data_IF_861378934261
#
_entry.id   IF_861378934261
#
_cell.length_a   1.000
_cell.length_b   1.000
_cell.length_c   1.000
_cell.angle_alpha   90.00
_cell.angle_beta   90.00
_cell.angle_gamma   90.00
#
_symmetry.space_group_name_H-M   'P 1'
#
loop_
_entity.id
_entity.type
_entity.pdbx_description
1 polymer ?
#
# COMPACT_ATOMS: atom_id res chain seq x y z
N UNK A 1 22.58 -16.34 9.69
CA UNK A 1 21.73 -15.29 8.89
C UNK A 1 20.51 -14.36 10.11
N UNK A 2 20.35 -13.27 9.53
CA UNK A 2 19.23 -13.09 11.03
C UNK A 2 17.54 -13.19 10.50
N UNK A 3 16.94 -13.90 11.53
CA UNK A 3 15.65 -14.22 11.60
C UNK A 3 14.98 -13.26 11.45
N UNK A 4 13.75 -13.11 10.76
CA UNK A 4 12.82 -11.64 10.65
C UNK A 4 11.56 -12.70 10.77
N UNK A 5 10.96 -12.66 11.67
CA UNK A 5 9.38 -12.13 11.53
C UNK A 5 8.93 -11.11 10.88
N UNK A 6 8.02 -11.46 9.38
CA UNK A 6 7.42 -10.34 8.78
C UNK A 6 5.69 -10.74 9.46
N UNK A 7 5.24 -9.94 9.36
CA UNK A 7 3.48 -10.22 10.15
C UNK A 7 2.76 -9.45 9.00
N UNK A 8 1.58 -10.49 8.62
CA UNK A 8 0.19 -9.14 8.05
C UNK A 8 -0.65 -10.15 8.79
N UNK A 9 -2.17 -9.26 8.55
CA UNK A 9 -3.14 -10.03 8.66
C UNK A 9 -4.02 -10.61 7.94
N UNK A 10 -2.99 -10.33 6.54
CA UNK A 10 -3.62 -10.98 5.10
C UNK A 10 -3.29 -12.67 5.15
N UNK A 11 -4.13 -12.98 4.32
CA UNK A 11 -4.08 -14.44 4.37
C UNK A 11 -3.16 -14.78 3.13
N UNK A 12 -2.37 -16.10 2.93
CA UNK A 12 -1.51 -16.60 3.04
C UNK A 12 -2.20 -16.83 1.10
N UNK A 13 -2.95 -16.95 0.75
CA UNK A 13 -3.40 -17.03 -0.83
C UNK A 13 -3.60 -15.59 -1.68
N UNK A 14 -3.57 -14.26 -0.70
CA UNK A 14 -3.78 -13.45 -1.41
C UNK A 14 -3.12 -11.68 -0.36
N UNK A 15 -1.55 -12.17 -0.34
CA UNK A 15 -1.24 -11.25 0.66
C UNK A 15 -0.56 -10.03 -0.58
N UNK A 16 -0.94 -9.07 -0.48
CA UNK A 16 -0.66 -7.86 -1.00
C UNK A 16 0.84 -8.02 -1.74
N UNK A 17 0.80 -7.60 -2.63
CA UNK A 17 1.94 -7.00 -3.28
C UNK A 17 3.39 -6.66 -3.03
N UNK A 18 3.43 -5.63 -1.82
CA UNK A 18 4.54 -5.14 -1.76
C UNK A 18 4.51 -5.71 -0.18
N UNK A 19 3.51 -6.86 0.44
CA UNK A 19 3.92 -7.91 1.38
C UNK A 19 5.04 -9.04 0.96
N UNK A 20 4.69 -9.46 -0.40
CA UNK A 20 5.35 -10.66 -1.45
C UNK A 20 7.05 -9.80 -1.48
N UNK A 21 6.71 -8.57 -1.94
CA UNK A 21 7.87 -7.78 -2.14
C UNK A 21 8.84 -7.78 -1.02
N UNK A 22 8.57 -7.56 -0.11
CA UNK A 22 9.61 -7.78 1.44
C UNK A 22 9.59 -8.70 2.10
N UNK A 23 8.98 -10.18 1.65
CA UNK A 23 9.11 -11.68 2.14
C UNK A 23 10.19 -11.89 0.85
N UNK A 24 10.36 -11.66 0.29
CA UNK A 24 11.36 -12.06 -1.13
C UNK A 24 12.49 -11.54 -1.56
N UNK A 25 12.28 -10.14 -0.91
CA UNK A 25 13.54 -8.58 -0.81
C UNK A 25 14.47 -8.45 0.32
N UNK A 26 14.20 -8.67 1.02
CA UNK A 26 14.76 -8.29 2.42
C UNK A 26 15.95 -9.55 2.83
N UNK A 27 16.90 -9.16 3.02
CA UNK A 27 18.21 -9.93 2.76
C UNK A 27 18.36 -10.25 4.27
N UNK A 28 17.24 -11.29 4.49
CA UNK A 28 17.06 -12.30 5.89
C UNK A 28 16.51 -13.59 5.45
N UNK A 29 16.78 -14.73 6.98
CA UNK A 29 15.78 -15.82 6.90
C UNK A 29 14.25 -15.13 7.60
N UNK A 30 13.48 -15.09 6.61
CA UNK A 30 12.01 -14.89 6.44
C UNK A 30 11.20 -15.77 7.07
N UNK A 31 10.18 -15.52 8.24
CA UNK A 31 9.23 -16.31 8.30
C UNK A 31 8.30 -14.94 8.71
N UNK A 32 7.14 -15.67 7.70
CA UNK A 32 5.82 -15.17 7.64
C UNK A 32 4.80 -15.53 8.39
N UNK A 33 3.99 -14.66 9.44
CA UNK A 33 3.21 -14.57 10.15
C UNK A 33 2.04 -14.14 9.64
N UNK A 34 0.83 -14.87 9.68
CA UNK A 34 0.07 -14.01 8.79
C UNK A 34 -1.68 -14.65 9.64
N UNK A 35 -2.71 -13.70 8.80
CA UNK A 35 -3.95 -14.22 9.06
C UNK A 35 -5.14 -13.85 10.40
N UNK A 36 -4.15 -12.92 10.84
CA UNK A 36 -5.37 -12.07 11.88
C UNK A 36 -4.56 -11.10 12.41
N UNK A 37 -5.11 -9.62 12.75
CA UNK A 37 -4.23 -8.44 13.35
C UNK A 37 -3.03 -9.33 14.61
N UNK A 38 -3.36 -10.21 15.40
CA UNK A 38 -2.28 -10.95 15.91
C UNK A 38 -2.54 -12.01 15.26
N UNK A 39 -1.18 -12.88 14.76
CA UNK A 39 -1.24 -13.72 13.30
C UNK A 39 -1.62 -15.19 14.32
N UNK A 40 -1.99 -15.75 13.45
CA UNK A 40 -2.69 -17.65 13.54
C UNK A 40 -1.49 -18.71 13.10
N UNK A 41 -1.26 -18.40 12.16
CA UNK A 41 -0.46 -18.94 11.23
C UNK A 41 1.25 -18.58 10.81
N UNK A 42 1.80 -19.58 10.96
CA UNK A 42 3.30 -19.69 10.22
C UNK A 42 3.21 -20.04 9.13
N UNK A 43 3.89 -19.34 8.00
CA UNK A 43 3.73 -20.31 6.74
C UNK A 43 4.38 -21.43 6.58
N UNK A 44 4.45 -22.62 5.78
CA UNK A 44 5.08 -24.04 6.26
C UNK A 44 4.50 -24.90 7.39
N UNK A 45 4.22 -24.37 8.18
CA UNK A 45 3.90 -25.44 9.76
C UNK A 45 2.60 -25.08 9.92
N UNK A 46 1.87 -24.05 9.58
CA UNK A 46 0.16 -24.13 9.56
C UNK A 46 0.21 -23.25 10.86
N UNK A 47 -1.32 -24.09 11.23
CA UNK A 47 -1.83 -23.04 12.71
C UNK A 47 -1.09 -23.25 14.00
N UNK A 48 -0.39 -22.08 14.49
CA UNK A 48 0.16 -22.18 15.79
C UNK A 48 -0.70 -21.60 16.82
N UNK A 49 -1.72 -20.51 16.53
CA UNK A 49 -2.68 -20.03 17.38
C UNK A 49 -3.91 -20.35 17.13
N UNK A 50 -4.74 -20.07 17.77
CA UNK A 50 -6.31 -20.78 18.36
C UNK A 50 -6.96 -19.20 17.37
N UNK A 51 -8.49 -19.62 17.04
CA UNK A 51 -9.93 -19.19 16.23
C UNK A 51 -10.69 -19.97 17.54
N UNK A 52 -11.58 -18.82 17.97
CA UNK A 52 -12.99 -19.35 18.39
C UNK A 52 -13.62 -20.61 17.72
N UNK A 53 -13.50 -20.50 15.82
CA UNK A 53 -14.05 -21.65 15.60
C UNK A 53 -13.33 -22.86 15.31
N UNK A 54 -12.28 -22.99 15.52
CA UNK A 54 -11.30 -23.88 15.73
C UNK A 54 -11.59 -24.86 17.53
N UNK A 55 -12.25 -23.77 18.49
CA UNK A 55 -12.68 -24.82 19.42
C UNK A 55 -13.17 -26.37 19.11
N UNK A 56 -13.88 -26.36 17.85
CA UNK A 56 -14.52 -28.07 17.63
C UNK A 56 -13.17 -28.97 17.24
N UNK A 57 -11.81 -28.58 16.64
CA UNK A 57 -11.02 -29.34 16.65
C UNK A 57 -10.11 -30.01 17.75
N UNK A 58 -10.52 -31.31 18.20
CA UNK A 58 -9.71 -31.84 19.42
C UNK A 58 -8.11 -32.45 18.78
N UNK A 59 -7.85 -32.44 18.46
CA UNK A 59 -6.37 -32.45 17.46
C UNK A 59 -5.85 -31.48 17.73
N UNK A 60 -6.04 -29.95 16.87
CA UNK A 60 -5.39 -28.92 17.60
C UNK A 60 -5.66 -27.91 18.83
N UNK A 61 -6.25 -28.38 19.47
CA UNK A 61 -6.36 -28.33 21.13
C UNK A 61 -5.23 -29.25 21.93
N UNK A 62 -4.94 -30.38 21.35
CA UNK A 62 -3.95 -31.00 22.12
C UNK A 62 -2.74 -31.17 21.89
N UNK A 63 -2.76 -30.23 20.48
CA UNK A 63 -1.16 -29.71 20.01
C UNK A 63 -0.59 -28.54 20.71
N UNK A 64 -1.52 -27.68 21.17
CA UNK A 64 -1.45 -26.85 22.05
C UNK A 64 -1.12 -26.63 23.27
N UNK A 65 -2.25 -27.28 23.55
CA UNK A 65 -1.85 -27.74 24.83
C UNK A 65 -0.66 -28.07 25.71
N UNK A 66 0.05 -29.36 25.20
CA UNK A 66 1.15 -30.52 25.33
C UNK A 66 2.13 -29.17 25.23
N UNK A 67 2.07 -27.78 24.60
CA UNK A 67 3.29 -26.67 24.43
C UNK A 67 2.81 -25.41 25.50
N UNK A 68 1.68 -25.51 26.71
CA UNK A 68 1.48 -24.56 27.08
C UNK A 68 1.84 -24.65 28.35
N UNK A 69 3.10 -24.36 28.81
CA UNK A 69 2.85 -24.10 30.39
C UNK A 69 1.92 -23.23 31.07
N UNK A 70 1.48 -23.53 31.58
CA UNK A 70 0.12 -22.65 32.12
C UNK A 70 0.82 -22.09 33.25
N UNK A 71 1.60 -21.86 34.05
CA UNK A 71 2.37 -21.08 34.80
C UNK A 71 2.89 -19.65 34.34
N UNK A 72 3.59 -19.79 32.89
CA UNK A 72 4.30 -19.39 32.58
C UNK A 72 3.24 -18.41 31.97
N UNK A 73 2.28 -19.23 31.25
CA UNK A 73 1.06 -18.26 30.64
C UNK A 73 0.50 -16.96 31.81
N UNK A 74 0.08 -17.76 32.64
CA UNK A 74 -0.57 -17.04 33.71
C UNK A 74 0.58 -15.46 34.15
N UNK A 75 1.79 -15.85 34.45
CA UNK A 75 2.40 -14.98 34.73
C UNK A 75 3.33 -13.54 33.87
N UNK A 76 2.77 -13.91 32.84
CA UNK A 76 2.67 -12.95 31.45
C UNK A 76 2.40 -12.33 31.46
N UNK A 77 0.96 -12.27 31.95
CA UNK A 77 -0.07 -10.89 32.07
C UNK A 77 -1.00 -10.83 30.39
N UNK A 78 -0.51 -11.69 29.12
CA UNK A 78 -1.05 -11.45 28.12
C UNK A 78 -2.38 -12.69 27.77
N UNK A 79 -2.82 -11.79 26.96
CA UNK A 79 -3.92 -12.48 26.34
C UNK A 79 -3.14 -13.93 25.60
N UNK A 80 -4.16 -14.95 25.65
CA UNK A 80 -3.65 -16.58 25.33
C UNK A 80 -3.16 -16.10 23.66
N UNK A 81 -3.70 -15.38 22.45
CA UNK A 81 -2.96 -15.35 20.94
C UNK A 81 -1.59 -14.45 21.55
N UNK A 82 -1.71 -13.28 22.02
CA UNK A 82 -0.35 -13.43 22.35
C UNK A 82 0.37 -13.52 22.68
N UNK A 83 0.39 -14.42 23.79
CA UNK A 83 1.36 -15.71 24.45
C UNK A 83 1.82 -16.67 23.04
N UNK A 84 0.81 -17.25 22.70
CA UNK A 84 1.37 -18.08 21.56
C UNK A 84 1.98 -17.96 21.12
N UNK A 85 1.80 -16.49 20.20
CA UNK A 85 2.93 -16.13 18.92
C UNK A 85 4.09 -15.52 19.79
N UNK A 86 3.96 -14.74 20.81
CA UNK A 86 5.35 -14.41 21.24
C UNK A 86 6.29 -15.99 21.57
N UNK A 87 5.42 -17.12 22.05
CA UNK A 87 6.35 -18.90 22.24
C UNK A 87 6.77 -18.98 20.95
N UNK A 88 5.96 -18.67 20.03
CA UNK A 88 6.27 -18.75 18.43
C UNK A 88 7.71 -18.53 18.03
N UNK A 89 7.76 -16.76 18.01
CA UNK A 89 8.46 -15.90 17.89
C UNK A 89 10.08 -16.70 18.93
N UNK A 90 9.70 -17.00 19.84
CA UNK A 90 10.93 -17.51 20.66
C UNK A 90 11.59 -18.74 20.65
N UNK A 91 10.47 -19.68 19.68
CA UNK A 91 10.97 -20.98 19.29
C UNK A 91 11.30 -20.99 17.71
N UNK A 92 11.36 -20.09 17.42
CA UNK A 92 12.05 -19.63 15.83
C UNK A 92 13.36 -18.94 15.69
N UNK A 93 13.88 -18.45 17.07
CA UNK A 93 14.84 -17.51 17.58
C UNK A 93 14.60 -16.45 16.65
N UNK A 94 13.70 -15.97 16.30
CA UNK A 94 13.09 -14.10 15.23
C UNK A 94 14.20 -13.27 15.85
N UNK A 95 15.20 -12.84 15.62
CA UNK A 95 15.95 -11.40 16.08
C UNK A 95 14.73 -10.63 16.08
N UNK A 96 14.02 -10.08 14.75
CA UNK A 96 13.50 -8.67 14.63
C UNK A 96 12.03 -9.43 14.16
N UNK A 97 10.99 -8.75 14.69
CA UNK A 97 9.65 -8.08 13.81
C UNK A 97 9.56 -6.98 13.03
N UNK A 98 8.93 -7.20 11.89
CA UNK A 98 8.30 -6.31 10.80
C UNK A 98 7.41 -6.71 10.65
N UNK A 99 6.09 -5.82 11.20
CA UNK A 99 4.24 -5.48 10.80
C UNK A 99 4.10 -4.52 9.79
N UNK A 100 3.33 -5.26 9.14
CA UNK A 100 2.74 -4.66 8.09
C UNK A 100 1.16 -4.35 8.53
N UNK A 101 0.77 -2.90 8.62
CA UNK A 101 -0.24 -2.12 9.44
C UNK A 101 0.56 -1.31 10.45
N UNK A 102 0.14 -0.43 10.74
CA UNK A 102 0.38 0.40 12.29
C UNK A 102 -0.60 -0.44 13.13
N UNK A 103 -1.78 -1.21 12.73
CA UNK A 103 -2.60 -1.92 13.56
C UNK A 103 -2.10 -3.14 14.23
N UNK A 104 -1.51 -3.98 13.09
CA UNK A 104 -0.96 -5.13 13.24
C UNK A 104 -0.03 -4.98 14.17
N UNK A 105 1.12 -3.87 13.86
CA UNK A 105 1.89 -3.34 14.97
C UNK A 105 1.65 -3.25 16.38
N UNK A 106 1.13 -2.60 16.41
CA UNK A 106 -0.32 -2.13 17.92
C UNK A 106 -0.50 -3.72 18.54
N UNK A 107 -1.48 -4.11 17.77
CA UNK A 107 -1.58 -5.96 18.58
C UNK A 107 -0.42 -6.44 19.06
N UNK A 108 0.21 -6.71 18.42
CA UNK A 108 1.59 -7.29 18.48
C UNK A 108 2.76 -7.22 19.93
N UNK A 109 2.55 -5.72 19.84
CA UNK A 109 3.76 -4.82 20.82
C UNK A 109 3.79 -5.86 21.38
N UNK A 110 2.91 -5.87 22.86
CA UNK A 110 2.84 -6.26 24.46
C UNK A 110 3.48 -7.53 23.81
N UNK A 111 3.38 -8.57 22.71
CA UNK A 111 4.00 -10.20 22.71
C UNK A 111 5.25 -10.03 22.32
N UNK A 112 5.33 -9.10 21.45
CA UNK A 112 7.20 -8.68 21.22
C UNK A 112 8.11 -8.18 22.76
N UNK A 113 7.07 -7.26 23.23
CA UNK A 113 7.37 -6.68 24.28
C UNK A 113 7.97 -7.83 25.57
N UNK A 114 7.64 -8.73 25.72
CA UNK A 114 7.29 -9.98 26.59
C UNK A 114 8.80 -10.93 25.77
N UNK A 115 8.43 -11.47 24.36
CA UNK A 115 9.47 -11.63 24.00
C UNK A 115 11.04 -11.32 24.12
N UNK A 116 10.98 -10.30 24.07
CA UNK A 116 12.33 -9.02 24.10
C UNK A 116 12.71 -9.16 22.93
N UNK A 117 11.90 -8.76 21.72
CA UNK A 117 12.26 -9.05 20.13
C UNK A 117 11.84 -7.37 19.87
N UNK A 118 13.02 -6.50 18.88
CA UNK A 118 12.44 -5.60 18.54
C UNK A 118 11.62 -5.36 17.45
N UNK A 119 10.11 -4.32 17.64
CA UNK A 119 9.70 -4.20 16.43
C UNK A 119 9.58 -3.24 15.87
N UNK A 120 9.78 -3.26 14.08
CA UNK A 120 9.70 -2.38 13.01
C UNK A 120 7.80 -2.23 12.78
N UNK A 121 7.43 -1.19 12.78
CA UNK A 121 6.06 -0.75 12.37
C UNK A 121 5.98 -0.08 11.51
N UNK A 122 5.23 -0.66 9.96
CA UNK A 122 5.11 -0.21 8.73
C UNK A 122 3.72 0.01 8.65
N UNK A 123 3.36 1.55 8.19
CA UNK A 123 2.49 1.78 7.64
C UNK A 123 2.10 2.20 6.63
N UNK A 124 0.75 2.13 5.90
CA UNK A 124 0.39 1.76 4.54
C UNK A 124 -0.81 3.33 3.83
N UNK A 125 -1.63 3.64 4.72
CA UNK A 125 -2.17 4.45 4.77
C UNK A 125 -3.41 4.65 5.56
N UNK A 126 -4.54 3.73 5.33
CA UNK A 126 -5.93 3.76 6.14
C UNK A 126 -5.70 3.77 7.55
N UNK A 127 -4.47 3.10 8.19
CA UNK A 127 -3.94 2.83 9.59
C UNK A 127 -3.25 4.48 10.41
N UNK A 128 -3.12 5.01 9.43
CA UNK A 128 -2.54 6.25 10.02
C UNK A 128 -3.44 7.73 9.61
N UNK A 129 -4.75 7.78 8.95
CA UNK A 129 -5.52 8.68 8.33
C UNK A 129 -7.05 8.47 8.58
N UNK A 130 -7.85 7.41 8.77
CA UNK A 130 -8.83 6.94 9.32
C UNK A 130 -9.42 7.59 10.48
N UNK A 131 -10.11 8.11 10.76
CA UNK A 131 -10.86 8.82 12.41
C UNK A 131 -10.84 7.44 13.15
N UNK A 132 -11.61 6.84 12.47
CA UNK A 132 -12.65 5.47 13.38
C UNK A 132 -11.12 4.71 13.53
N UNK A 133 -10.11 4.36 13.06
CA UNK A 133 -8.95 3.64 13.11
C UNK A 133 -8.38 4.45 14.23
N UNK A 134 -7.88 5.49 14.51
CA UNK A 134 -7.24 6.49 15.04
C UNK A 134 -7.96 6.62 16.32
N UNK A 135 -8.66 6.70 16.68
CA UNK A 135 -9.66 7.00 17.61
C UNK A 135 -9.57 5.18 18.43
N UNK A 136 -9.73 4.47 17.71
CA UNK A 136 -9.78 3.23 18.61
C UNK A 136 -8.38 2.89 19.01
N UNK A 137 -7.32 2.79 18.05
CA UNK A 137 -6.18 2.50 18.20
C UNK A 137 -5.16 3.51 19.07
N UNK A 138 -5.43 4.79 18.93
CA UNK A 138 -4.81 6.06 20.08
C UNK A 138 -3.85 5.60 21.26
N UNK A 139 -4.20 4.85 22.31
CA UNK A 139 -3.73 4.47 23.19
C UNK A 139 -2.44 3.03 23.02
N UNK A 140 -3.19 2.57 21.92
CA UNK A 140 -2.04 1.29 21.60
C UNK A 140 -1.40 1.53 21.04
N UNK A 141 -1.31 2.79 20.06
CA UNK A 141 -0.22 3.60 18.91
C UNK A 141 0.66 4.15 20.17
N UNK A 142 0.56 4.50 21.13
CA UNK A 142 1.48 5.47 21.78
C UNK A 142 2.25 3.88 22.35
N UNK A 143 1.95 3.08 23.04
CA UNK A 143 2.83 2.15 23.58
C UNK A 143 3.26 1.63 22.42
N UNK A 144 2.86 1.34 21.32
CA UNK A 144 3.67 1.12 20.06
C UNK A 144 4.76 1.76 19.84
N UNK A 145 4.71 3.18 19.59
CA UNK A 145 5.75 3.90 19.21
C UNK A 145 6.60 4.09 20.39
N UNK A 146 6.14 4.06 21.66
CA UNK A 146 7.50 3.73 22.53
C UNK A 146 8.21 2.24 22.50
N UNK A 147 7.64 1.54 22.15
CA UNK A 147 8.52 0.51 22.08
C UNK A 147 9.05 0.04 20.99
N UNK A 148 8.68 0.42 19.82
CA UNK A 148 8.93 0.34 18.38
C UNK A 148 10.38 1.02 18.11
N UNK A 149 11.48 -0.42 17.54
CA UNK A 149 12.52 0.33 17.28
C UNK A 149 12.61 1.47 16.20
N UNK A 150 11.89 1.42 14.98
CA UNK A 150 11.50 2.29 13.95
C UNK A 150 9.71 2.09 13.21
N UNK A 151 9.53 2.95 13.09
CA UNK A 151 8.43 3.36 12.32
C UNK A 151 8.50 3.65 10.80
N UNK A 152 7.98 3.04 9.69
CA UNK A 152 8.03 2.93 8.52
C UNK A 152 6.64 3.80 8.32
N UNK A 153 7.14 4.85 7.02
CA UNK A 153 6.50 5.61 6.37
C UNK A 153 6.17 5.68 5.26
N UNK A 154 5.30 5.71 4.13
CA UNK A 154 5.20 5.61 3.44
C UNK A 154 5.27 6.53 2.18
N UNK A 155 4.57 7.99 3.17
CA UNK A 155 4.83 8.93 2.42
C UNK A 155 5.58 10.33 3.07
N UNK A 156 5.80 11.35 2.77
CA UNK A 156 6.08 12.33 3.37
C UNK A 156 4.75 13.25 4.56
N UNK A 157 3.92 13.21 4.12
CA UNK A 157 2.27 13.22 5.02
C UNK A 157 2.28 12.23 5.48
N UNK A 158 2.26 11.27 5.61
CA UNK A 158 2.61 10.14 6.84
C UNK A 158 3.13 10.50 7.83
N UNK A 159 4.73 10.92 7.09
CA UNK A 159 5.53 11.00 8.67
C UNK A 159 5.02 11.99 9.34
N UNK A 160 4.48 13.18 8.85
CA UNK A 160 3.58 13.95 9.48
C UNK A 160 2.57 13.72 10.31
N UNK A 161 1.34 12.94 10.09
CA UNK A 161 0.40 12.42 10.26
C UNK A 161 1.05 11.49 11.67
N UNK A 162 1.70 10.84 11.94
CA UNK A 162 2.33 9.83 12.93
C UNK A 162 3.23 10.55 13.71
N UNK A 163 3.76 11.92 13.33
CA UNK A 163 4.51 12.66 14.51
C UNK A 163 3.47 13.24 15.18
N UNK A 164 2.27 13.76 14.46
CA UNK A 164 1.24 14.18 15.36
C UNK A 164 0.22 13.33 16.01
N UNK A 165 0.65 11.59 15.82
CA UNK A 165 -0.15 11.08 16.24
C UNK A 165 0.79 10.47 18.25
N UNK A 166 1.99 12.04 17.91
CA UNK A 166 2.96 11.58 18.75
C UNK A 166 4.21 10.00 18.54
N UNK A 167 4.54 10.02 17.25
CA UNK A 167 5.50 8.82 17.02
C UNK A 167 6.58 9.75 16.98
N UNK A 168 7.42 9.51 17.83
CA UNK A 168 9.26 10.56 17.69
C UNK A 168 9.66 10.41 16.52
N UNK A 169 10.38 11.29 16.09
CA UNK A 169 10.75 12.22 14.71
C UNK A 169 11.77 10.71 14.44
N UNK A 170 12.98 11.00 15.22
CA UNK A 170 13.67 9.67 15.44
C UNK A 170 13.80 8.27 15.42
N UNK A 171 12.71 7.92 15.41
CA UNK A 171 12.02 6.42 14.89
C UNK A 171 11.63 6.79 13.65
N UNK A 172 11.15 7.83 13.04
CA UNK A 172 10.23 7.57 11.45
C UNK A 172 11.62 6.99 10.42
N UNK A 173 11.13 6.35 9.57
CA UNK A 173 11.81 6.07 8.54
C UNK A 173 11.01 6.08 7.08
N UNK A 174 11.23 7.16 6.55
CA UNK A 174 10.67 7.14 4.70
C UNK A 174 11.39 5.94 3.88
N UNK A 175 10.09 4.83 3.80
CA UNK A 175 10.14 3.97 2.43
C UNK A 175 8.88 3.57 1.74
N UNK A 176 8.41 3.93 0.83
CA UNK A 176 7.15 4.19 0.00
C UNK A 176 7.36 2.73 -0.39
N UNK A 177 6.32 2.21 -0.89
CA UNK A 177 6.21 1.17 -1.88
C UNK A 177 6.50 1.16 -2.66
N UNK A 178 6.88 0.50 -3.45
CA UNK A 178 7.97 0.71 -5.34
C UNK A 178 7.25 -0.06 -6.26
N UNK A 179 6.99 0.32 -7.50
CA UNK A 179 6.61 -1.14 -8.54
C UNK A 179 7.63 -2.21 -8.62
N UNK A 180 7.22 -2.98 -9.27
CA UNK A 180 7.87 -3.62 -9.51
C UNK A 180 8.76 -3.60 -10.59
N UNK A 181 9.75 -4.81 -11.30
CA UNK A 181 11.27 -4.25 -12.17
C UNK A 181 10.46 -4.07 -13.70
N UNK A 182 9.39 -5.03 -13.66
CA UNK A 182 9.24 -5.35 -15.10
C UNK A 182 8.40 -4.03 -15.47
N UNK A 183 7.72 -2.99 -14.56
CA UNK A 183 7.35 -2.03 -15.20
C UNK A 183 8.02 -0.88 -15.57
N UNK A 184 9.82 -0.92 -15.36
CA UNK A 184 10.72 -0.35 -15.64
C UNK A 184 11.35 -1.27 -16.92
N UNK A 185 11.22 -2.10 -17.36
CA UNK A 185 11.22 -2.53 -18.66
C UNK A 185 10.62 -2.13 -19.75
N UNK A 186 9.36 -1.91 -19.78
CA UNK A 186 8.40 -1.18 -20.72
C UNK A 186 8.43 0.12 -20.71
N UNK A 187 8.08 0.70 -21.74
CA UNK A 187 7.85 2.37 -22.45
C UNK A 187 6.73 2.39 -23.06
N UNK A 188 6.28 3.94 -22.27
CA UNK A 188 4.79 4.55 -22.55
C UNK A 188 5.25 4.57 -24.32
N UNK A 189 4.01 4.33 -25.37
CA UNK A 189 4.13 4.81 -26.70
C UNK A 189 3.36 6.11 -26.85
N UNK A 190 2.63 6.54 -26.28
CA UNK A 190 2.34 8.08 -26.08
C UNK A 190 1.03 8.40 -27.42
N UNK A 191 0.96 7.09 -28.36
CA UNK A 191 0.53 7.42 -29.54
C UNK A 191 -0.96 7.52 -29.59
N UNK A 192 -1.74 7.18 -29.01
CA UNK A 192 -2.94 6.92 -29.40
C UNK A 192 -4.04 7.53 -28.27
N UNK A 193 -5.06 8.90 -28.55
CA UNK A 193 -5.25 9.70 -27.65
C UNK A 193 -6.26 8.73 -26.43
N UNK A 194 -5.76 8.23 -25.29
CA UNK A 194 -6.28 7.30 -24.23
C UNK A 194 -5.54 7.34 -23.20
N UNK A 195 -6.46 7.27 -22.10
CA UNK A 195 -6.18 7.67 -20.94
C UNK A 195 -6.51 6.01 -19.79
N UNK A 196 -5.58 6.17 -19.03
CA UNK A 196 -5.79 4.45 -17.95
C UNK A 196 -5.91 4.88 -16.99
N UNK A 197 -6.76 4.37 -15.75
CA UNK A 197 -7.30 4.83 -14.87
C UNK A 197 -6.85 3.21 -14.17
N UNK A 198 -6.26 2.89 -13.31
CA UNK A 198 -5.77 1.89 -12.63
C UNK A 198 -5.64 1.57 -11.05
N UNK A 199 -6.88 0.55 -10.52
CA UNK A 199 -7.26 0.67 -9.15
C UNK A 199 -8.30 0.39 -8.31
N UNK A 200 -8.40 0.27 -7.20
CA UNK A 200 -9.74 -0.13 -6.40
C UNK A 200 -10.74 0.95 -6.67
N UNK A 201 -12.05 0.46 -7.01
CA UNK A 201 -12.97 1.73 -7.56
C UNK A 201 -13.46 1.73 -5.74
N UNK A 202 -13.27 2.84 -4.95
CA UNK A 202 -13.13 3.15 -3.63
C UNK A 202 -13.42 4.50 -3.37
N UNK A 203 -13.74 5.11 -2.69
CA UNK A 203 -13.84 6.71 -2.53
C UNK A 203 -12.99 7.59 -2.28
N UNK A 204 -11.83 7.29 -2.04
CA UNK A 204 -10.17 8.10 -2.08
C UNK A 204 -9.51 8.34 -3.02
N UNK A 205 -10.22 7.35 -3.96
CA UNK A 205 -9.85 7.35 -5.60
C UNK A 205 -10.98 7.68 -6.20
N UNK A 206 -11.87 8.22 -6.11
CA UNK A 206 -12.68 9.16 -6.70
C UNK A 206 -13.23 8.95 -8.29
N UNK A 207 -13.23 7.35 -8.42
CA UNK A 207 -12.95 7.00 -10.12
C UNK A 207 -14.40 7.70 -10.68
N UNK A 208 -15.19 8.57 -9.81
CA UNK A 208 -16.19 9.21 -10.55
C UNK A 208 -15.95 10.68 -11.02
N UNK A 209 -14.85 11.65 -9.80
CA UNK A 209 -14.21 12.45 -10.37
C UNK A 209 -13.35 12.42 -12.10
N UNK A 210 -12.92 11.06 -12.31
CA UNK A 210 -12.26 11.20 -13.33
C UNK A 210 -13.24 10.60 -14.40
N UNK A 211 -14.28 9.90 -14.44
CA UNK A 211 -15.18 10.59 -15.78
C UNK A 211 -15.56 11.81 -15.76
N UNK A 212 -16.25 12.94 -14.67
CA UNK A 212 -16.31 13.91 -14.99
C UNK A 212 -15.44 14.53 -15.68
N UNK A 213 -14.05 14.57 -15.15
CA UNK A 213 -13.16 15.18 -16.17
C UNK A 213 -13.06 14.87 -17.52
N UNK A 214 -13.02 13.69 -17.41
CA UNK A 214 -13.03 13.26 -18.63
C UNK A 214 -14.18 13.36 -20.37
N UNK A 215 -15.43 13.75 -19.41
CA UNK A 215 -16.65 13.94 -20.15
C UNK A 215 -16.69 15.48 -21.04
N UNK A 216 -15.83 16.51 -19.94
CA UNK A 216 -15.58 17.75 -20.75
C UNK A 216 -14.27 17.40 -21.48
N UNK A 217 -13.79 16.40 -21.53
CA UNK A 217 -12.54 16.22 -22.71
C UNK A 217 -13.08 15.41 -23.79
N UNK A 218 -14.21 15.42 -23.75
CA UNK A 218 -15.44 14.55 -24.96
C UNK A 218 -15.46 15.76 -25.64
N UNK A 219 -16.30 17.19 -25.10
CA UNK A 219 -16.75 18.35 -25.72
C UNK A 219 -15.78 18.74 -26.68
N UNK A 220 -13.91 18.76 -26.37
CA UNK A 220 -13.05 19.45 -27.36
C UNK A 220 -12.69 17.83 -28.29
N UNK A 221 -12.62 16.44 -28.19
CA UNK A 221 -11.86 15.48 -28.29
C UNK A 221 -12.59 14.49 -27.98
N UNK A 222 -13.51 14.35 -29.14
CA UNK A 222 -14.48 13.39 -29.29
C UNK A 222 -14.35 11.77 -29.63
N UNK A 223 -13.13 11.54 -30.00
CA UNK A 223 -12.20 10.30 -30.32
C UNK A 223 -11.21 9.93 -29.16
N UNK A 224 -11.16 10.64 -27.98
CA UNK A 224 -10.49 10.49 -26.94
C UNK A 224 -11.24 9.22 -25.72
N UNK A 225 -10.69 8.50 -25.74
CA UNK A 225 -10.66 7.08 -24.58
C UNK A 225 -10.39 6.94 -23.52
N UNK A 226 -11.14 6.42 -22.47
CA UNK A 226 -10.80 6.09 -21.39
C UNK A 226 -10.87 4.75 -20.62
N UNK A 227 -9.55 3.91 -20.71
CA UNK A 227 -9.97 2.53 -19.75
C UNK A 227 -9.92 2.75 -18.31
N UNK A 228 -10.58 1.78 -17.58
CA UNK A 228 -11.23 2.14 -15.89
C UNK A 228 -10.70 0.31 -15.74
N UNK A 229 -9.52 -0.18 -15.21
CA UNK A 229 -8.75 -0.90 -14.70
C UNK A 229 -9.35 -1.84 -13.42
N UNK A 230 -9.94 -2.02 -12.94
CA UNK A 230 -9.64 -2.42 -11.03
C UNK A 230 -11.14 -3.28 -11.11
N UNK A 231 -11.51 -3.45 -9.68
CA UNK A 231 -12.90 -3.45 -9.02
C UNK A 231 -12.84 -2.89 -7.45
N UNK A 232 -14.23 -2.88 -7.20
CA UNK A 232 -14.75 -2.04 -5.45
C UNK A 232 -16.24 -1.76 -5.88
N UNK A 233 -16.28 -1.21 -4.36
CA UNK A 233 -17.50 -0.75 -3.82
C UNK A 233 -18.50 0.15 -4.89
N UNK A 234 -17.43 0.94 -5.32
CA UNK A 234 -17.87 2.28 -6.55
C UNK A 234 -17.79 1.95 -7.90
N UNK A 235 -17.35 0.75 -8.29
CA UNK A 235 -17.46 -0.30 -9.39
C UNK A 235 -18.52 -0.10 -10.48
N UNK A 236 -19.52 -0.68 -9.94
CA UNK A 236 -20.92 -0.32 -10.42
C UNK A 236 -21.77 1.00 -10.81
N UNK A 237 -21.98 1.49 -9.56
CA UNK A 237 -21.65 2.73 -9.72
C UNK A 237 -21.10 3.89 -10.60
N UNK A 238 -20.27 3.69 -10.69
CA UNK A 238 -19.07 4.75 -11.52
C UNK A 238 -19.65 3.96 -13.30
N UNK A 239 -19.86 2.97 -13.08
CA UNK A 239 -20.20 2.68 -14.71
C UNK A 239 -21.77 2.89 -14.97
N UNK A 240 -22.57 3.18 -13.86
CA UNK A 240 -23.70 3.51 -14.42
C UNK A 240 -23.45 4.49 -14.34
N UNK A 241 -23.10 5.82 -13.68
CA UNK A 241 -22.85 6.80 -14.23
C UNK A 241 -21.90 7.04 -15.08
N UNK A 242 -21.24 6.21 -16.12
CA UNK A 242 -20.46 6.54 -17.19
C UNK A 242 -21.85 6.56 -18.38
N UNK A 243 -22.77 5.82 -18.30
CA UNK A 243 -24.10 5.63 -18.89
C UNK A 243 -24.84 7.00 -18.76
N UNK A 244 -25.04 7.36 -17.50
CA UNK A 244 -25.75 8.33 -17.69
C UNK A 244 -25.34 9.54 -18.29
N UNK A 245 -24.10 10.00 -18.03
CA UNK A 245 -23.11 10.91 -18.74
C UNK A 245 -23.15 10.75 -20.17
N UNK A 246 -23.58 9.43 -21.05
CA UNK A 246 -23.60 9.31 -22.34
C UNK A 246 -22.27 8.78 -22.50
N UNK A 247 -21.27 7.91 -21.71
CA UNK A 247 -19.90 8.42 -22.39
C UNK A 247 -19.82 6.61 -22.68
N UNK A 248 -20.35 5.67 -22.82
CA UNK A 248 -20.36 4.29 -23.11
C UNK A 248 -19.38 4.01 -24.22
N UNK A 249 -19.61 4.95 -25.60
CA UNK A 249 -18.86 4.14 -26.44
C UNK A 249 -16.82 4.62 -26.20
N UNK A 250 -16.72 5.62 -25.33
CA UNK A 250 -15.41 6.15 -24.58
C UNK A 250 -14.92 5.59 -23.66
N UNK A 251 -15.82 5.00 -23.05
CA UNK A 251 -15.03 4.15 -21.66
C UNK A 251 -15.34 3.19 -21.46
N UNK A 252 -14.10 2.32 -21.36
CA UNK A 252 -14.18 1.11 -20.97
C UNK A 252 -13.97 0.18 -19.70
N UNK A 253 -14.71 -0.77 -19.26
CA UNK A 253 -14.32 -0.91 -17.94
C UNK A 253 -14.05 -2.72 -18.16
N UNK A 254 -12.92 -2.93 -17.83
CA UNK A 254 -12.13 -4.03 -17.86
C UNK A 254 -12.35 -4.76 -16.69
N UNK A 255 -12.75 -4.41 -15.16
CA UNK A 255 -12.83 -5.03 -13.98
C UNK A 255 -10.84 -5.34 -13.63
N UNK A 256 -10.99 -6.15 -12.69
CA UNK A 256 -9.72 -6.70 -12.61
C UNK A 256 -8.82 -7.63 -13.19
N UNK A 257 -7.52 -6.71 -13.48
CA UNK A 257 -6.86 -7.09 -15.04
C UNK A 257 -5.17 -8.01 -14.17
N UNK A 258 -4.63 -8.56 -14.82
CA UNK A 258 -3.31 -9.26 -14.84
C UNK A 258 -2.25 -8.33 -14.72
N UNK A 259 -0.95 -8.16 -14.46
CA UNK A 259 -0.02 -7.34 -14.37
C UNK A 259 0.35 -7.26 -15.90
N UNK A 260 0.33 -7.88 -16.53
CA UNK A 260 0.43 -7.74 -17.60
C UNK A 260 -0.21 -7.00 -18.73
N UNK A 261 -1.54 -7.26 -18.65
CA UNK A 261 -2.70 -6.56 -18.96
C UNK A 261 -2.43 -4.71 -18.82
N UNK A 262 -2.40 -5.24 -17.49
CA UNK A 262 -2.17 -3.61 -16.81
C UNK A 262 -0.73 -2.84 -17.92
N UNK A 263 0.32 -3.29 -18.05
CA UNK A 263 1.32 -2.83 -18.40
C UNK A 263 0.59 -3.05 -19.95
N UNK A 264 -0.06 -3.58 -20.18
CA UNK A 264 -0.22 -3.20 -22.40
C UNK A 264 -0.90 -2.05 -21.95
N UNK A 265 -2.42 -2.27 -21.53
CA UNK A 265 -2.90 -0.97 -20.82
C UNK A 265 -2.36 0.04 -21.05
N UNK A 266 -1.51 0.36 -20.17
CA UNK A 266 -0.54 1.49 -19.71
C UNK A 266 0.34 1.91 -20.74
N UNK A 267 0.69 0.99 -21.74
CA UNK A 267 1.69 0.85 -22.21
C UNK A 267 1.08 1.64 -23.85
N UNK A 268 -0.13 1.58 -24.32
CA UNK A 268 -0.97 1.97 -25.56
C UNK A 268 -1.88 3.31 -24.73
N UNK A 269 -1.99 3.60 -23.82
CA UNK A 269 -2.01 5.08 -23.45
C UNK A 269 -1.23 6.42 -23.37
N UNK A 270 -1.73 7.43 -23.40
CA UNK A 270 -1.36 8.71 -23.50
C UNK A 270 -0.79 8.94 -22.39
N UNK A 271 -1.93 9.02 -21.01
CA UNK A 271 -1.15 9.11 -19.79
C UNK A 271 -2.30 8.10 -18.99
N UNK A 272 -1.60 8.34 -17.45
CA UNK A 272 -2.81 8.16 -16.55
C UNK A 272 -2.94 8.60 -16.05
N UNK A 273 -4.29 8.71 -15.58
CA UNK A 273 -5.60 9.16 -14.37
C UNK A 273 -5.96 8.66 -13.30
N UNK A 274 -5.75 9.77 -12.08
CA UNK A 274 -6.18 9.17 -10.86
C UNK A 274 -6.17 10.40 -9.91
N UNK A 275 -7.69 10.57 -9.51
CA UNK A 275 -8.62 11.49 -8.75
C UNK A 275 -8.54 11.19 -7.47
N UNK A 276 -7.25 11.01 -6.30
CA UNK A 276 -7.58 10.53 -5.04
C UNK A 276 -7.76 12.07 -4.10
N UNK A 277 -8.41 11.80 -3.65
CA UNK A 277 -9.33 12.36 -2.15
C UNK A 277 -9.08 11.82 -0.43
N UNK A 278 -9.53 13.03 0.36
CA UNK A 278 -9.38 12.84 1.12
C UNK A 278 -11.39 12.53 1.66
N UNK A 279 -11.34 10.98 2.22
CA UNK A 279 -12.26 10.83 2.29
C UNK A 279 -13.28 11.43 3.35
N UNK A 280 -14.60 11.49 4.14
CA UNK A 280 -15.23 12.27 5.12
C UNK A 280 -14.91 11.57 6.26
N UNK A 281 -14.52 9.95 6.45
CA UNK A 281 -13.61 9.12 7.40
C UNK A 281 -11.98 9.60 7.47
N UNK A 282 -12.01 10.25 7.01
CA UNK A 282 -10.15 10.65 6.77
C UNK A 282 -8.95 9.36 6.50
N UNK A 283 -9.82 8.48 5.25
CA UNK A 283 -8.90 7.56 4.91
C UNK A 283 -8.66 8.31 3.99
N UNK A 284 -7.08 8.43 3.45
CA UNK A 284 -6.52 8.59 2.19
C UNK A 284 -5.43 7.35 1.79
N UNK A 285 -4.75 7.89 0.62
CA UNK A 285 -3.75 7.33 0.01
C UNK A 285 -2.49 7.19 1.06
N UNK A 286 -1.59 5.87 0.94
CA UNK A 286 -0.28 5.75 1.15
C UNK A 286 0.46 6.91 0.20
N UNK A 287 1.03 5.85 -0.60
CA UNK A 287 1.57 6.27 -1.87
C UNK A 287 1.09 5.15 -2.91
N UNK A 288 0.14 5.49 -4.03
CA UNK A 288 -0.40 4.72 -4.85
C UNK A 288 0.47 4.49 -5.93
N UNK A 289 1.05 3.48 -5.82
CA UNK A 289 1.87 2.29 -6.53
C UNK A 289 1.00 2.61 -8.16
N UNK A 290 0.00 2.37 -8.75
CA UNK A 290 -0.41 2.80 -9.90
C UNK A 290 -0.03 4.17 -10.32
N UNK A 291 0.51 4.61 -9.40
CA UNK A 291 0.96 6.45 -9.78
C UNK A 291 2.57 5.90 -10.18
N UNK A 292 2.93 5.65 -9.27
CA UNK A 292 4.59 5.13 -9.69
C UNK A 292 4.99 3.92 -10.76
N UNK A 293 4.28 2.94 -11.09
CA UNK A 293 3.78 2.22 -12.60
C UNK A 293 3.97 2.83 -13.49
N UNK A 294 3.19 3.44 -13.80
CA UNK A 294 2.79 4.57 -14.67
C UNK A 294 4.16 5.14 -15.04
N UNK A 295 4.56 5.96 -14.05
CA UNK A 295 5.65 7.12 -14.52
C UNK A 295 7.16 6.07 -14.37
N UNK A 296 7.09 4.77 -14.09
CA UNK A 296 8.35 3.95 -14.13
C UNK A 296 8.16 3.36 -15.28
N UNK A 297 7.26 3.31 -16.38
CA UNK A 297 6.91 2.89 -18.13
C UNK A 297 7.36 4.37 -18.83
N UNK A 298 7.42 5.29 -18.11
CA UNK A 298 7.46 6.71 -19.20
C UNK A 298 6.38 7.12 -19.52
N UNK A 299 4.88 6.60 -18.67
CA UNK A 299 3.81 7.33 -19.03
C UNK A 299 3.36 8.48 -18.02
N UNK A 300 3.28 9.69 -18.54
CA UNK A 300 2.61 10.59 -18.08
C UNK A 300 1.76 10.45 -16.90
N UNK A 301 1.59 11.27 -15.40
CA UNK A 301 0.46 10.91 -14.74
C UNK A 301 -0.29 12.39 -14.64
N UNK A 302 -1.63 12.52 -14.43
CA UNK A 302 -2.70 13.37 -14.29
C UNK A 302 -3.15 12.89 -13.09
N UNK A 303 -3.11 13.58 -12.10
CA UNK A 303 -3.10 13.14 -10.34
C UNK A 303 -3.75 14.37 -10.10
N UNK A 304 -4.07 14.38 -8.40
CA UNK A 304 -4.09 15.08 -7.41
C UNK A 304 -3.12 15.38 -6.30
N UNK A 305 -2.79 16.44 -5.89
CA UNK A 305 -2.26 17.30 -5.10
C UNK A 305 -2.49 16.58 -3.13
N UNK A 306 -2.76 15.28 -3.24
CA UNK A 306 -2.96 14.28 -2.21
C UNK A 306 -2.19 13.01 -1.65
N UNK A 307 -1.98 13.30 -0.44
CA UNK A 307 -1.03 12.19 0.30
C UNK A 307 0.10 11.83 -0.18
N UNK A 308 0.89 11.07 -0.52
CA UNK A 308 2.28 10.98 -0.95
C UNK A 308 2.20 10.76 -2.71
N UNK A 309 1.49 11.40 -3.30
CA UNK A 309 1.15 11.66 -4.18
C UNK A 309 2.36 12.67 -5.09
N UNK A 310 2.47 13.45 -4.64
CA UNK A 310 3.88 14.97 -4.45
C UNK A 310 4.84 14.61 -4.42
N UNK A 311 5.30 13.00 -3.51
CA UNK A 311 6.44 12.61 -2.88
C UNK A 311 7.03 12.37 -4.62
N UNK A 312 5.98 11.57 -5.37
CA UNK A 312 6.36 10.75 -6.47
C UNK A 312 6.48 11.43 -7.85
N UNK A 313 5.37 12.28 -7.88
CA UNK A 313 4.69 13.25 -9.13
C UNK A 313 5.27 14.61 -8.28
N UNK A 314 6.27 15.49 -9.49
CA UNK A 314 6.39 17.04 -9.62
C UNK A 314 5.73 17.27 -10.70
N UNK A 315 4.73 18.63 -9.97
CA UNK A 315 3.86 19.62 -10.96
C UNK A 315 4.51 20.32 -12.14
N UNK A 316 4.20 19.97 -13.63
CA UNK A 316 5.07 20.54 -14.75
C UNK A 316 6.43 20.34 -15.28
N UNK A 317 6.42 18.75 -14.46
CA UNK A 317 8.25 18.60 -14.35
C UNK A 317 8.10 16.97 -15.13
N UNK A 318 6.99 16.26 -14.37
CA UNK A 318 7.64 14.40 -13.89
C UNK A 318 5.45 13.88 -14.13
N UNK A 319 4.66 14.80 -14.35
CA UNK A 319 3.06 14.50 -14.25
C UNK A 319 2.37 16.06 -13.77
N UNK A 320 1.04 16.06 -13.94
CA UNK A 320 0.43 17.42 -13.57
C UNK A 320 -0.67 16.71 -12.46
N UNK A 321 -0.74 17.92 -11.66
CA UNK A 321 -0.95 17.89 -10.59
C UNK A 321 -2.36 19.00 -10.12
N UNK A 322 -3.72 18.95 -10.20
CA UNK A 322 -5.02 19.20 -9.26
C UNK A 322 -5.13 18.99 -8.12
N UNK A 323 -5.88 20.36 -7.66
CA UNK A 323 -6.51 20.01 -6.65
C UNK A 323 -7.49 19.26 -6.58
N UNK A 324 -7.58 17.99 -4.74
CA UNK A 324 -9.11 17.56 -4.66
C UNK A 324 -10.12 18.10 -5.09
N UNK A 325 -11.19 17.47 -5.99
CA UNK A 325 -12.09 17.77 -6.38
C UNK A 325 -12.43 18.99 -7.63
N UNK A 326 -10.73 18.99 -8.06
CA UNK A 326 -11.06 20.14 -9.04
C UNK A 326 -10.95 19.51 -10.31
N UNK A 327 -12.04 19.04 -10.75
CA UNK A 327 -12.32 18.31 -11.87
C UNK A 327 -12.02 19.27 -13.37
N UNK A 328 -11.88 20.35 -13.51
CA UNK A 328 -12.04 21.26 -14.42
C UNK A 328 -10.76 20.95 -14.72
N UNK A 329 -9.54 21.51 -14.09
CA UNK A 329 -8.18 21.44 -13.80
C UNK A 329 -8.00 19.90 -14.65
N UNK A 330 -8.53 19.02 -14.07
CA UNK A 330 -7.99 17.47 -13.84
C UNK A 330 -8.13 17.97 -15.79
N UNK A 331 -9.57 17.54 -15.89
CA UNK A 331 -9.77 17.91 -17.89
C UNK A 331 -9.14 18.97 -18.82
N UNK A 332 -9.02 20.10 -18.25
CA UNK A 332 -7.60 20.78 -18.68
C UNK A 332 -6.47 20.32 -18.78
N UNK A 333 -6.12 19.61 -17.80
CA UNK A 333 -4.38 18.95 -18.18
C UNK A 333 -4.47 17.57 -19.37
N UNK A 334 -5.77 16.97 -18.68
CA UNK A 334 -5.96 16.03 -19.94
C UNK A 334 -6.01 16.50 -21.49
N UNK A 335 -6.58 17.36 -21.79
CA UNK A 335 -6.77 18.32 -23.08
C UNK A 335 -5.42 18.39 -23.60
N UNK A 336 -4.84 19.24 -22.27
CA UNK A 336 -2.98 19.78 -22.63
C UNK A 336 -2.20 18.57 -23.05
N UNK A 337 -2.37 17.32 -22.42
CA UNK A 337 -1.45 16.19 -23.05
C UNK A 337 -2.31 15.56 -24.53
N UNK A 338 -3.17 15.76 -24.61
CA UNK A 338 -3.74 15.83 -26.30
C UNK A 338 -3.26 16.66 -27.71
N UNK A 339 -2.95 18.11 -27.01
CA UNK A 339 -2.63 18.63 -27.88
C UNK A 339 -1.78 19.06 -27.79
N UNK A 340 -0.86 19.06 -26.99
CA UNK A 340 1.08 18.85 -26.91
C UNK A 340 1.64 17.58 -26.75
N UNK A 341 2.19 16.64 -27.64
CA UNK A 341 2.38 15.52 -27.34
C UNK A 341 3.84 15.72 -27.15
N UNK A 342 4.57 16.69 -27.29
CA UNK A 342 6.07 16.76 -27.13
C UNK A 342 6.20 17.11 -25.06
N UNK A 343 4.85 17.90 -25.06
CA UNK A 343 4.75 17.77 -23.31
C UNK A 343 4.50 16.97 -22.95
N UNK A 344 3.94 16.13 -23.49
CA UNK A 344 3.92 14.23 -22.89
C UNK A 344 4.82 13.62 -22.65
N UNK A 345 5.83 13.81 -23.76
CA UNK A 345 7.12 12.96 -23.76
C UNK A 345 7.93 13.45 -22.67
N UNK A 346 7.82 14.43 -22.74
CA UNK A 346 8.99 15.31 -22.02
C UNK A 346 8.46 14.73 -20.73
N UNK A 347 7.24 14.98 -19.76
CA UNK A 347 6.71 14.62 -18.59
C UNK A 347 6.57 12.71 -18.13
N UNK A 348 6.51 12.07 -19.20
CA UNK A 348 6.48 10.83 -18.79
C UNK A 348 8.38 10.54 -19.02
N UNK A 349 9.39 11.02 -19.66
CA UNK A 349 10.45 10.71 -19.38
C UNK A 349 11.31 11.22 -18.40
N UNK A 350 11.02 12.49 -18.01
CA UNK A 350 11.42 12.97 -16.33
C UNK A 350 10.82 11.85 -15.45
N UNK A 351 9.30 11.81 -15.00
CA UNK A 351 9.03 10.88 -14.64
C UNK A 351 9.56 9.48 -14.37
N UNK A 352 9.95 8.60 -15.46
CA UNK A 352 10.92 7.21 -15.48
C UNK A 352 11.70 7.59 -15.04
N UNK A 353 12.78 8.84 -15.42
CA UNK A 353 14.20 8.75 -14.59
C UNK A 353 14.37 8.93 -13.09
N UNK A 354 13.35 10.01 -12.61
CA UNK A 354 13.22 10.11 -10.99
C UNK A 354 12.85 8.65 -10.80
N UNK A 355 11.68 7.89 -11.25
CA UNK A 355 11.84 6.70 -10.71
C UNK A 355 12.75 5.78 -10.71
N UNK A 356 13.40 5.41 -11.63
CA UNK A 356 15.16 4.92 -11.59
C UNK A 356 15.94 5.32 -10.50
N UNK A 357 16.02 6.48 -10.13
CA UNK A 357 17.01 7.46 -9.54
C UNK A 357 16.15 7.18 -7.95
N UNK A 358 15.07 7.31 -7.24
CA UNK A 358 14.76 7.53 -6.52
C UNK A 358 13.53 6.29 -5.82
N UNK A 359 13.22 5.30 -6.62
CA UNK A 359 11.99 4.58 -6.42
C UNK A 359 11.93 3.11 -7.09
N UNK A 360 13.24 2.55 -6.95
CA UNK A 360 13.72 1.00 -7.73
C UNK A 360 13.40 0.06 -6.03
N UNK A 361 13.31 -1.08 -6.67
CA UNK A 361 12.59 -2.40 -5.35
C UNK A 361 14.04 -2.36 -5.04
N UNK A 362 15.56 -2.28 -5.29
CA UNK A 362 16.50 -2.38 -5.20
C UNK A 362 16.82 -1.55 -3.29
N UNK A 363 16.11 0.08 -4.51
CA UNK A 363 16.74 1.15 -3.24
C UNK A 363 15.60 0.76 -1.86
N UNK A 364 14.34 0.71 -1.99
CA UNK A 364 13.83 0.27 -0.30
C UNK A 364 13.82 -1.01 -0.15
N UNK A 365 13.99 -2.06 -0.32
CA UNK A 365 15.18 -3.05 -0.20
C UNK A 365 16.18 -2.95 0.93
N UNK A 366 17.18 -2.18 0.16
CA UNK A 366 18.34 -1.50 1.01
C UNK A 366 17.97 -0.78 2.13
N UNK A 367 16.76 0.09 2.35
CA UNK A 367 16.43 0.76 3.28
C UNK A 367 15.68 -0.39 4.28
N UNK A 368 14.83 -1.26 3.88
CA UNK A 368 14.29 -2.04 4.71
C UNK A 368 15.51 -2.89 5.58
N UNK A 369 16.11 -3.50 4.46
CA UNK A 369 17.21 -4.35 5.04
C UNK A 369 18.26 -3.80 5.91
N UNK A 370 18.43 -2.50 6.16
CA UNK A 370 19.02 -1.57 7.05
C UNK A 370 18.49 -1.16 8.25
N UNK A 371 17.34 -0.99 8.33
CA UNK A 371 16.57 -0.63 9.45
C UNK A 371 16.25 -1.96 9.86
N UNK A 372 16.13 -3.23 9.78
CA UNK A 372 16.20 -4.53 10.10
C UNK A 372 17.67 -5.20 10.91
N UNK A 373 18.41 -5.06 10.13
CA UNK A 373 20.09 -5.11 10.46
C UNK A 373 19.93 -4.23 11.67
N UNK A 374 19.79 -3.00 11.85
CA UNK A 374 19.69 -2.04 12.77
C UNK A 374 18.85 -2.68 14.40
N UNK A 375 18.24 -3.10 14.09
CA UNK A 375 17.07 -3.45 15.37
C UNK A 375 17.54 -4.62 15.98
N UNK A 376 18.19 -5.47 14.99
CA UNK A 376 18.81 -6.84 15.43
C UNK A 376 20.23 -6.96 16.30
N UNK A 377 20.43 -5.37 16.47
CA UNK A 377 22.34 -5.07 17.52
C UNK A 377 21.44 -4.63 18.79
N UNK A 378 20.18 -4.65 18.62
CA UNK A 378 19.77 -4.11 20.56
C UNK A 378 19.38 -5.27 21.47
#
# INVERSE_FOLDING_TARGET
>A
MLNLAIVSPSTINTPETFVQSHISGIRANVFFYYGDLIPRYLEGEGLFSMNSQSLNNKKAWLRIFKNLNVFKYKASGLGLKSYLFAQSLKAHHIDVVLAEYGTTSAEITDACKYAKIPLIAHFHGRDSSDYNVLKSYREKYQRMFDYAFSVIAVSHEMEKRLMALGCPKDKLVYAPCVPEDSFFKEEALLTKPQFVFVGRFTEKKAPYAVLLAFKRVLDEYANAKLLMIGDGDLFNSTKNMAKILELSNNVEFLGTQSPDKIIEAMKESLAYVQHSIITDDGDMEGTPVAVMEASAMGLPVISTIHAGIPDVVVDGETGLLCKELDVDKMASDMLRLLKDKDFAVYLGRNGKQRMKKYFTKKWQMDILTNVVRAAAKQ
#
